data_IF_973510507926
#
_entry.id   IF_973510507926
#
_cell.length_a   1.000
_cell.length_b   1.000
_cell.length_c   1.000
_cell.angle_alpha   90.00
_cell.angle_beta   90.00
_cell.angle_gamma   90.00
#
_symmetry.space_group_name_H-M   'P 1'
#
loop_
_entity.id
_entity.type
_entity.pdbx_description
1 polymer ?
#
# COMPACT_ATOMS: atom_id res chain seq x y z
N UNK A 1 -2.66 22.33 -10.10
CA UNK A 1 -3.86 21.35 -9.90
C UNK A 1 -2.95 19.94 -9.30
N UNK A 2 -4.19 19.23 -8.51
CA UNK A 2 -3.56 17.74 -8.55
C UNK A 2 -4.38 17.07 -9.45
N UNK A 3 -3.41 16.38 -10.33
CA UNK A 3 -3.65 15.58 -11.14
C UNK A 3 -4.48 14.57 -10.34
N UNK A 4 -5.77 14.02 -11.37
CA UNK A 4 -7.16 13.22 -10.70
C UNK A 4 -6.31 12.03 -10.79
N UNK A 5 -5.52 10.92 -10.66
CA UNK A 5 -5.43 9.78 -10.49
C UNK A 5 -6.43 9.22 -10.98
N UNK A 6 -6.51 8.44 -12.03
CA UNK A 6 -7.26 6.90 -12.36
C UNK A 6 -6.72 6.06 -11.76
N UNK A 7 -7.40 4.96 -10.79
CA UNK A 7 -7.33 3.95 -10.47
C UNK A 7 -5.77 3.28 -11.18
N UNK A 8 -5.98 3.23 -11.98
CA UNK A 8 -5.23 2.00 -12.98
C UNK A 8 -3.84 2.92 -13.40
N UNK A 9 -3.96 3.97 -13.24
CA UNK A 9 -2.76 4.88 -12.68
C UNK A 9 -1.96 4.59 -11.75
N UNK A 10 -2.56 4.67 -10.85
CA UNK A 10 -2.45 4.11 -9.20
C UNK A 10 -1.65 3.16 -9.14
N UNK A 11 -2.69 2.08 -9.58
CA UNK A 11 -2.35 0.17 -9.65
C UNK A 11 -0.90 0.11 -10.36
N UNK A 12 -0.90 0.67 -11.47
CA UNK A 12 0.72 1.02 -12.34
C UNK A 12 1.50 1.62 -11.70
N UNK A 13 1.72 2.20 -10.70
CA UNK A 13 2.54 2.90 -9.91
C UNK A 13 2.91 2.07 -8.67
N UNK A 14 1.84 1.42 -8.13
CA UNK A 14 2.32 0.68 -6.99
C UNK A 14 2.84 -0.64 -7.65
N UNK A 15 2.15 -1.29 -9.36
CA UNK A 15 3.30 -2.26 -9.24
C UNK A 15 4.70 -2.37 -9.76
N UNK A 16 5.56 -1.02 -9.61
CA UNK A 16 6.58 -1.01 -9.84
C UNK A 16 7.44 -0.84 -8.62
N UNK A 17 6.42 -0.52 -7.17
CA UNK A 17 6.93 -1.00 -6.04
C UNK A 17 6.63 -2.14 -5.34
N UNK A 18 5.80 -3.21 -6.53
CA UNK A 18 5.23 -4.58 -6.02
C UNK A 18 6.93 -4.91 -6.69
N UNK A 19 6.77 -5.04 -7.76
CA UNK A 19 8.22 -5.33 -8.54
C UNK A 19 10.12 -5.03 -7.73
N UNK A 20 9.76 -3.60 -7.37
CA UNK A 20 10.97 -3.66 -6.14
C UNK A 20 11.24 -4.29 -5.24
N UNK A 21 10.04 -4.17 -4.33
CA UNK A 21 10.04 -5.21 -3.48
C UNK A 21 10.59 -6.65 -3.67
N UNK A 22 9.80 -7.42 -4.82
CA UNK A 22 10.20 -8.39 -4.88
C UNK A 22 11.72 -9.05 -5.24
N UNK A 23 11.91 -7.72 -6.14
CA UNK A 23 13.50 -7.78 -6.30
C UNK A 23 14.54 -7.35 -5.49
N UNK A 24 14.08 -6.73 -4.23
CA UNK A 24 14.81 -6.63 -2.99
C UNK A 24 15.21 -7.60 -2.38
N UNK A 25 13.96 -8.07 -2.35
CA UNK A 25 14.06 -9.46 -1.09
C UNK A 25 14.20 -10.22 -1.67
N UNK A 26 14.91 -10.78 -2.96
CA UNK A 26 15.86 -11.66 -3.51
C UNK A 26 17.04 -11.31 -3.80
N UNK A 27 17.86 -10.01 -3.27
CA UNK A 27 18.91 -9.39 -3.62
C UNK A 27 19.53 -10.11 -2.16
N UNK A 28 20.85 -10.14 -3.58
CA UNK A 28 22.47 -10.29 -1.97
C UNK A 28 22.67 -9.40 -0.94
N UNK A 29 22.53 -8.38 -1.53
CA UNK A 29 22.18 -6.62 -0.23
C UNK A 29 21.28 -7.09 0.54
N UNK A 30 19.67 -7.16 0.45
CA UNK A 30 18.97 -8.15 1.77
C UNK A 30 19.50 -9.18 2.58
N UNK A 31 20.21 -10.07 1.54
CA UNK A 31 21.03 -11.22 2.51
C UNK A 31 22.04 -10.92 3.08
N UNK A 32 22.94 -9.98 2.69
CA UNK A 32 23.91 -9.87 3.33
C UNK A 32 23.55 -8.86 5.11
N UNK A 33 22.50 -7.82 4.34
CA UNK A 33 22.21 -7.36 5.20
C UNK A 33 21.42 -7.80 7.37
N UNK A 34 21.21 -8.96 6.12
CA UNK A 34 20.34 -9.58 7.69
C UNK A 34 21.50 -10.82 8.30
N UNK A 35 22.29 -11.25 7.45
CA UNK A 35 23.45 -12.03 7.87
C UNK A 35 24.16 -11.13 9.06
N UNK A 36 24.87 -10.22 8.67
CA UNK A 36 25.63 -9.08 9.39
C UNK A 36 24.37 -8.96 10.57
N UNK A 37 23.20 -8.08 10.42
CA UNK A 37 22.54 -7.75 11.25
C UNK A 37 22.38 -9.12 12.59
N UNK A 38 22.74 -10.71 12.36
CA UNK A 38 22.40 -11.08 12.90
C UNK A 38 23.10 -10.91 13.94
N UNK A 39 24.54 -11.50 12.83
CA UNK A 39 26.39 -11.38 13.77
C UNK A 39 26.20 -10.31 14.81
N UNK A 40 25.86 -8.89 14.53
CA UNK A 40 26.25 -8.01 15.09
C UNK A 40 25.09 -7.88 16.02
N UNK A 41 24.28 -8.02 16.36
CA UNK A 41 23.06 -8.28 17.24
C UNK A 41 23.52 -9.55 18.41
N UNK A 42 23.95 -10.21 17.85
CA UNK A 42 24.22 -11.56 18.98
C UNK A 42 25.10 -11.31 19.65
N UNK A 43 24.75 -11.68 20.95
CA UNK A 43 25.54 -11.67 22.08
C UNK A 43 26.84 -11.61 22.50
N UNK A 44 27.27 -12.86 22.04
CA UNK A 44 28.95 -13.08 21.58
C UNK A 44 29.60 -11.67 21.51
N UNK A 45 28.60 -10.81 20.13
CA UNK A 45 29.57 -9.53 19.41
C UNK A 45 29.53 -8.43 20.30
N UNK A 46 28.51 -8.32 21.10
CA UNK A 46 28.17 -7.53 21.85
C UNK A 46 28.90 -7.10 23.18
N UNK A 47 29.42 -8.90 23.65
CA UNK A 47 29.89 -8.94 24.42
C UNK A 47 31.56 -8.50 24.15
N UNK A 48 32.03 -9.11 23.37
CA UNK A 48 33.05 -8.97 22.82
C UNK A 48 33.80 -7.18 22.69
N UNK A 49 32.49 -6.45 22.11
CA UNK A 49 32.62 -5.27 21.70
C UNK A 49 33.02 -4.57 22.98
N UNK A 50 31.92 -4.34 24.14
CA UNK A 50 32.18 -4.04 25.34
C UNK A 50 33.95 -4.26 25.92
N UNK A 51 33.94 -5.63 25.94
CA UNK A 51 35.41 -6.00 26.66
C UNK A 51 36.14 -4.96 25.84
N UNK A 52 36.46 -5.20 24.64
CA UNK A 52 37.34 -3.87 23.96
C UNK A 52 37.08 -2.99 23.93
N UNK A 53 35.99 -2.06 24.04
CA UNK A 53 35.92 -0.78 24.46
C UNK A 53 36.00 -0.42 25.89
N UNK A 54 35.81 -1.21 27.27
CA UNK A 54 35.82 -0.56 28.34
C UNK A 54 36.89 -1.47 28.93
N UNK A 55 38.04 -2.25 28.54
CA UNK A 55 38.65 -2.59 28.93
C UNK A 55 39.50 -1.90 29.44
N UNK A 56 40.59 -1.02 30.14
CA UNK A 56 41.54 0.05 30.53
C UNK A 56 42.76 -1.11 30.23
N UNK A 57 44.00 -0.34 29.39
CA UNK A 57 45.04 -1.45 29.33
C UNK A 57 45.73 -1.94 30.81
N UNK A 58 45.63 -1.04 32.03
CA UNK A 58 46.22 -1.66 33.24
C UNK A 58 45.37 -2.69 33.62
N UNK A 59 44.33 -3.03 33.61
CA UNK A 59 43.94 -4.17 33.81
C UNK A 59 43.69 -5.57 32.93
N UNK A 60 44.71 -5.36 32.12
CA UNK A 60 44.89 -6.52 30.76
C UNK A 60 46.57 -7.32 31.59
N UNK A 61 46.49 -8.54 30.94
CA UNK A 61 47.17 -9.60 31.61
C UNK A 61 48.73 -9.04 30.95
N UNK A 62 48.93 -8.22 30.03
CA UNK A 62 50.10 -7.54 29.49
C UNK A 62 50.78 -6.56 30.05
N UNK A 63 49.68 -5.50 30.65
CA UNK A 63 50.20 -4.73 31.56
C UNK A 63 50.41 -4.81 33.02
N UNK A 64 50.23 -6.36 33.90
CA UNK A 64 50.10 -6.86 35.01
C UNK A 64 51.58 -7.55 34.15
N UNK A 65 52.00 -8.25 33.31
CA UNK A 65 52.95 -9.16 33.16
C UNK A 65 54.34 -7.61 32.97
N UNK A 66 53.96 -6.54 32.21
CA UNK A 66 54.95 -5.53 31.92
C UNK A 66 55.10 -4.87 33.73
N UNK A 67 53.92 -4.67 33.96
CA UNK A 67 54.03 -4.16 35.38
C UNK A 67 54.95 -4.92 36.49
N UNK A 68 54.95 -6.36 36.07
CA UNK A 68 56.15 -7.22 37.33
C UNK A 68 57.52 -6.85 36.80
N UNK A 69 57.58 -7.14 35.36
CA UNK A 69 59.27 -7.06 35.21
C UNK A 69 59.86 -6.10 35.90
N UNK A 70 58.99 -5.12 35.45
CA UNK A 70 59.38 -3.86 35.48
C UNK A 70 60.11 -3.11 36.92
N UNK A 71 58.71 -4.14 38.24
CA UNK A 71 59.06 -4.10 39.50
C UNK A 71 60.39 -4.70 39.88
N UNK A 72 60.42 -6.03 39.23
CA UNK A 72 61.71 -7.05 39.39
C UNK A 72 62.80 -6.59 39.07
N UNK A 73 63.08 -5.57 38.00
CA UNK A 73 64.11 -4.92 37.64
C UNK A 73 65.05 -4.13 38.80
N UNK A 74 63.96 -3.11 39.68
CA UNK A 74 64.67 -3.07 40.58
C UNK A 74 65.02 -3.75 42.02
N UNK A 75 65.17 -4.89 41.82
CA UNK A 75 65.32 -5.87 42.76
C UNK A 75 66.66 -5.95 43.03
N UNK A 76 67.26 -6.24 44.31
CA UNK A 76 68.57 -5.86 44.90
C UNK A 76 69.35 -7.37 43.94
N UNK A 77 68.38 -8.54 43.87
CA UNK A 77 68.98 -9.60 43.43
C UNK A 77 69.77 -9.29 41.65
N UNK A 78 68.48 -8.87 41.27
CA UNK A 78 68.56 -8.99 39.84
C UNK A 78 69.32 -7.19 39.31
N UNK A 79 69.70 -6.20 40.22
CA UNK A 79 70.83 -6.18 39.98
C UNK A 79 71.68 -6.44 40.19
N UNK A 80 72.31 -7.00 40.95
CA UNK A 80 73.80 -7.72 41.41
C UNK A 80 73.76 -8.42 40.08
N UNK A 81 72.38 -9.40 39.87
CA UNK A 81 72.92 -10.42 38.74
C UNK A 81 73.42 -9.23 37.34
N UNK A 82 72.60 -8.52 36.91
CA UNK A 82 73.00 -7.76 36.02
C UNK A 82 74.46 -7.25 36.01
N UNK A 83 74.95 -6.86 36.81
CA UNK A 83 76.27 -6.30 37.55
C UNK A 83 77.04 -7.53 37.18
N UNK A 84 76.91 -8.54 37.82
CA UNK A 84 78.21 -9.11 38.04
C UNK A 84 78.28 -11.02 37.60
N UNK A 85 76.78 -11.08 36.71
CA UNK A 85 76.61 -12.03 35.51
C UNK A 85 77.08 -13.57 36.54
N UNK A 86 77.03 -13.32 37.58
CA UNK A 86 77.37 -14.68 38.37
C UNK A 86 75.68 -16.60 38.00
N UNK A 87 76.33 -17.23 37.78
CA UNK A 87 75.59 -18.51 37.53
C UNK A 87 74.67 -18.59 38.52
N UNK A 88 75.34 -18.51 39.72
CA UNK A 88 74.57 -18.92 40.74
C UNK A 88 73.18 -17.95 41.70
N UNK A 89 73.37 -16.68 40.56
CA UNK A 89 72.44 -15.59 41.03
C UNK A 89 71.18 -15.79 40.38
N UNK A 90 71.02 -17.12 39.83
CA UNK A 90 70.21 -17.50 38.28
C UNK A 90 68.98 -18.05 38.82
N UNK A 91 69.52 -18.70 40.48
CA UNK A 91 68.57 -19.86 41.26
C UNK A 91 67.49 -18.68 42.08
N UNK A 92 68.30 -17.29 42.48
CA UNK A 92 67.19 -16.37 43.08
C UNK A 92 66.28 -16.35 42.41
N UNK A 93 64.86 -16.87 43.30
CA UNK A 93 63.69 -16.32 42.56
C UNK A 93 63.00 -15.27 42.02
N UNK A 94 63.84 -13.84 42.50
CA UNK A 94 63.54 -12.97 41.76
C UNK A 94 64.35 -12.85 40.42
N UNK A 95 65.42 -13.13 40.32
CA UNK A 95 66.29 -13.57 39.37
C UNK A 95 65.77 -14.47 38.09
N UNK A 96 65.31 -15.55 38.41
CA UNK A 96 64.59 -16.72 37.76
C UNK A 96 62.97 -15.94 36.78
N UNK A 97 62.63 -15.10 37.89
CA UNK A 97 61.05 -14.49 37.41
C UNK A 97 61.09 -13.46 36.62
N UNK A 98 62.70 -12.27 36.84
CA UNK A 98 62.75 -11.31 35.75
C UNK A 98 63.35 -11.98 34.26
N UNK A 99 64.28 -13.41 34.33
CA UNK A 99 64.40 -13.86 33.33
C UNK A 99 63.30 -14.38 32.68
N UNK A 100 62.69 -15.19 33.23
CA UNK A 100 61.25 -15.45 32.24
C UNK A 100 60.61 -14.51 31.94
N UNK A 101 60.18 -13.58 32.51
CA UNK A 101 59.01 -12.40 31.83
C UNK A 101 59.75 -11.73 31.01
N UNK A 102 61.32 -11.54 30.89
CA UNK A 102 61.72 -10.68 30.01
C UNK A 102 62.16 -11.48 28.67
N UNK A 103 62.05 -12.86 28.62
CA UNK A 103 61.61 -13.96 27.59
C UNK A 103 60.50 -13.63 27.13
N UNK A 104 59.44 -13.59 28.50
CA UNK A 104 57.64 -13.81 27.77
C UNK A 104 57.64 -12.24 27.17
N UNK A 105 58.37 -11.21 26.92
CA UNK A 105 58.12 -9.72 27.15
C UNK A 105 58.68 -9.16 25.60
N UNK A 106 59.50 -10.46 25.17
CA UNK A 106 60.21 -10.35 23.82
C UNK A 106 59.39 -11.07 22.99
N UNK A 107 58.58 -12.02 23.29
CA UNK A 107 57.80 -12.65 22.12
C UNK A 107 56.88 -12.17 21.12
N UNK A 108 57.03 -12.38 19.79
CA UNK A 108 56.20 -11.41 18.92
C UNK A 108 54.73 -11.65 19.56
N UNK A 109 54.33 -12.59 19.94
CA UNK A 109 52.98 -12.29 20.04
C UNK A 109 52.64 -11.58 21.65
N UNK A 110 53.45 -11.59 22.38
CA UNK A 110 53.21 -10.59 23.38
C UNK A 110 53.04 -9.21 23.28
N UNK A 111 54.22 -8.78 22.25
CA UNK A 111 54.37 -7.41 22.11
C UNK A 111 53.31 -6.86 21.12
N UNK A 112 52.86 -7.96 20.22
CA UNK A 112 51.59 -7.65 19.76
C UNK A 112 50.39 -7.08 20.26
N UNK A 113 50.04 -8.29 21.00
CA UNK A 113 48.59 -8.17 22.22
C UNK A 113 49.02 -6.94 23.37
N UNK A 114 50.01 -6.64 23.58
CA UNK A 114 50.76 -5.71 24.64
C UNK A 114 50.68 -4.22 23.59
N UNK A 115 50.91 -3.96 22.35
CA UNK A 115 50.45 -2.99 21.08
C UNK A 115 49.09 -2.82 21.54
N UNK A 116 48.16 -3.60 20.96
CA UNK A 116 46.92 -3.95 20.46
C UNK A 116 46.01 -3.58 22.03
N UNK A 117 46.32 -3.76 23.50
CA UNK A 117 45.59 -3.28 24.04
C UNK A 117 45.91 -1.79 24.52
N UNK A 118 47.23 -1.46 24.35
CA UNK A 118 47.68 -0.08 24.41
C UNK A 118 47.02 1.03 23.75
N UNK A 119 46.41 0.56 22.85
CA UNK A 119 45.42 0.80 21.24
C UNK A 119 44.60 1.54 21.65
N UNK A 120 43.92 3.03 22.23
CA UNK A 120 42.80 3.56 22.52
C UNK A 120 41.98 2.85 21.51
N UNK A 121 41.90 2.79 20.15
CA UNK A 121 40.84 2.27 18.98
C UNK A 121 40.89 1.10 18.69
N UNK A 122 41.45 0.26 19.52
CA UNK A 122 41.84 -1.48 19.29
C UNK A 122 40.55 -1.55 18.39
N UNK A 123 39.34 -1.42 18.79
CA UNK A 123 38.21 -1.70 18.83
C UNK A 123 37.90 -1.71 16.82
N UNK A 124 38.64 -0.46 16.44
CA UNK A 124 38.36 -0.31 14.72
C UNK A 124 39.08 -0.70 13.65
N UNK A 125 40.67 -1.36 14.54
CA UNK A 125 41.09 -2.50 13.89
C UNK A 125 40.54 -3.92 13.82
N UNK A 126 39.85 -4.35 14.45
CA UNK A 126 38.82 -5.57 14.46
C UNK A 126 38.36 -6.04 13.54
N UNK A 127 38.17 -7.17 12.73
CA UNK A 127 37.34 -7.55 12.22
C UNK A 127 35.40 -6.85 12.05
N UNK A 128 35.43 -7.40 13.16
CA UNK A 128 33.83 -6.84 13.87
C UNK A 128 33.87 -5.72 13.83
N UNK A 129 34.79 -4.43 14.32
CA UNK A 129 34.43 -3.55 14.08
C UNK A 129 33.90 -2.96 12.30
N UNK A 130 34.98 -4.03 11.16
CA UNK A 130 34.36 -3.89 9.88
C UNK A 130 33.18 -4.31 9.65
N UNK A 131 32.20 -5.52 10.22
CA UNK A 131 31.18 -5.75 9.69
C UNK A 131 30.31 -4.95 10.20
N UNK A 132 30.47 -4.36 11.93
CA UNK A 132 29.22 -3.50 12.07
C UNK A 132 29.65 -2.19 11.21
N UNK A 133 30.50 -1.31 10.82
CA UNK A 133 30.64 -0.33 9.41
C UNK A 133 30.00 -0.69 8.42
N UNK A 134 29.75 -1.80 8.00
CA UNK A 134 29.37 -2.55 6.77
C UNK A 134 27.96 -2.56 6.80
N UNK A 135 27.46 -2.82 7.77
CA UNK A 135 26.17 -3.25 8.65
C UNK A 135 25.19 -1.61 8.49
N UNK A 136 26.12 -0.67 8.93
CA UNK A 136 25.90 0.73 9.21
C UNK A 136 25.71 1.15 7.89
N UNK A 137 26.53 0.78 7.06
CA UNK A 137 26.55 1.31 5.27
C UNK A 137 25.66 0.78 4.41
N UNK A 138 24.96 -0.52 4.67
CA UNK A 138 23.82 -1.41 3.94
C UNK A 138 22.29 -0.86 4.60
N UNK A 139 22.41 -0.39 6.08
CA UNK A 139 20.93 0.37 6.58
C UNK A 139 20.56 1.62 5.99
N UNK A 140 21.93 1.99 5.10
CA UNK A 140 21.97 3.71 4.68
C UNK A 140 21.14 3.25 2.88
N UNK A 141 21.56 1.88 2.36
CA UNK A 141 21.59 1.76 0.78
C UNK A 141 19.66 1.96 0.87
N UNK A 142 19.53 2.11 -0.41
CA UNK A 142 18.29 2.88 -0.83
C UNK A 142 17.48 1.52 -0.89
N UNK A 143 17.84 0.26 -1.24
CA UNK A 143 17.11 -0.85 -1.13
C UNK A 143 16.64 -1.50 -0.05
N UNK A 144 17.49 -1.38 1.46
CA UNK A 144 17.07 -1.57 2.19
C UNK A 144 16.18 -0.96 3.13
N UNK A 145 16.37 0.45 2.91
CA UNK A 145 15.61 1.59 3.63
C UNK A 145 14.61 1.33 2.86
N UNK A 146 13.79 1.07 1.17
CA UNK A 146 12.94 0.96 0.47
C UNK A 146 12.25 -0.73 1.37
N UNK A 147 12.73 -1.38 1.40
CA UNK A 147 12.09 -3.19 1.83
C UNK A 147 11.85 -3.02 3.04
N UNK A 148 12.59 -2.05 4.39
CA UNK A 148 11.57 -1.96 5.03
C UNK A 148 10.82 -1.07 5.77
N UNK A 149 10.50 -0.14 4.86
CA UNK A 149 9.52 1.09 4.65
C UNK A 149 8.27 0.48 3.95
N UNK A 150 7.73 -0.81 3.30
CA UNK A 150 6.35 -1.83 3.16
C UNK A 150 6.87 -3.10 3.75
N UNK A 151 5.59 -3.77 4.18
CA UNK A 151 4.93 -4.78 4.82
C UNK A 151 5.08 -5.28 3.57
N UNK A 152 5.42 -7.07 4.19
CA UNK A 152 4.84 -8.16 3.26
C UNK A 152 2.99 -8.42 3.10
N UNK A 153 2.66 -7.81 3.90
CA UNK A 153 1.05 -7.73 3.68
C UNK A 153 0.42 -6.53 2.91
N UNK A 154 0.97 -5.52 3.08
CA UNK A 154 0.54 -4.15 2.38
C UNK A 154 0.95 -4.73 0.42
N UNK A 155 2.09 -5.40 0.16
CA UNK A 155 2.61 -5.92 -1.08
C UNK A 155 1.32 -6.98 -1.64
N UNK A 156 1.23 -7.55 -0.74
CA UNK A 156 0.11 -8.83 -1.03
C UNK A 156 -0.99 -8.44 -1.21
N UNK A 157 -1.88 -7.54 -0.55
CA UNK A 157 -3.05 -6.70 -0.79
C UNK A 157 -2.88 -5.98 -2.23
N UNK A 158 -1.76 -5.09 -2.54
CA UNK A 158 -1.67 -4.67 -3.73
C UNK A 158 -1.29 -5.47 -4.82
N UNK A 159 -1.17 -6.69 -5.07
CA UNK A 159 -0.84 -7.50 -5.54
C UNK A 159 -2.36 -8.45 -5.91
N UNK A 160 -3.33 -8.48 -5.03
CA UNK A 160 -4.48 -8.70 -5.00
C UNK A 160 -5.56 -8.42 -5.69
N UNK A 161 -4.78 -7.15 -6.51
CA UNK A 161 -6.14 -5.63 -6.78
C UNK A 161 -6.25 -6.74 -8.70
N UNK A 162 -7.20 -6.67 -9.03
CA UNK A 162 -7.55 -6.90 -10.66
C UNK A 162 -8.84 -6.13 -10.89
N UNK A 163 -8.76 -6.05 -12.40
CA UNK A 163 -9.75 -5.30 -13.10
C UNK A 163 -10.81 -6.46 -13.68
N UNK A 164 -12.37 -6.24 -12.70
CA UNK A 164 -12.95 -7.70 -13.13
C UNK A 164 -14.34 -7.02 -14.15
N UNK A 165 -14.28 -5.98 -14.42
CA UNK A 165 -15.13 -5.55 -15.30
C UNK A 165 -14.63 -3.78 -15.63
N UNK A 166 -15.05 -3.74 -17.08
CA UNK A 166 -14.85 -2.34 -17.74
C UNK A 166 -16.03 -1.98 -19.13
N UNK A 167 -16.27 -1.06 -18.77
CA UNK A 167 -17.15 -0.45 -20.17
C UNK A 167 -16.25 0.75 -20.81
N UNK A 168 -16.03 0.42 -21.74
CA UNK A 168 -15.06 2.06 -22.49
C UNK A 168 -15.84 2.79 -23.62
N UNK A 169 -17.19 1.91 -24.02
CA UNK A 169 -18.22 2.40 -24.68
C UNK A 169 -17.24 2.89 -26.20
N UNK A 170 -16.52 1.43 -26.70
CA UNK A 170 -15.63 1.54 -27.77
C UNK A 170 -16.89 1.07 -29.34
N UNK A 171 -17.77 0.54 -29.01
CA UNK A 171 -19.04 0.56 -29.70
C UNK A 171 -20.18 1.53 -30.10
N UNK A 172 -20.46 1.96 -31.58
CA UNK A 172 -21.58 2.47 -31.43
C UNK A 172 -22.95 2.72 -30.22
N UNK A 173 -22.97 1.10 -30.33
CA UNK A 173 -24.22 0.71 -29.29
C UNK A 173 -24.05 0.34 -28.32
N UNK A 174 -24.52 0.24 -26.93
CA UNK A 174 -24.13 -0.56 -25.74
C UNK A 174 -24.47 -1.98 -26.30
N UNK A 175 -23.35 -2.71 -25.48
CA UNK A 175 -23.08 -4.22 -25.48
C UNK A 175 -24.33 -4.97 -25.03
N UNK A 176 -24.48 -6.66 -25.13
CA UNK A 176 -25.68 -7.08 -24.66
C UNK A 176 -25.35 -7.31 -23.19
N UNK A 177 -24.61 -6.85 -22.54
CA UNK A 177 -24.11 -6.64 -21.23
C UNK A 177 -25.44 -5.45 -20.56
N UNK A 178 -26.06 -4.72 -21.50
CA UNK A 178 -26.82 -3.58 -20.73
C UNK A 178 -28.29 -4.11 -21.28
N UNK A 179 -29.14 -3.61 -20.47
CA UNK A 179 -30.65 -3.54 -20.61
C UNK A 179 -31.11 -2.36 -20.35
N UNK A 180 -32.26 -2.14 -21.48
CA UNK A 180 -33.39 -1.11 -20.66
C UNK A 180 -33.96 -1.40 -19.55
N UNK A 181 -34.25 -0.44 -19.05
CA UNK A 181 -35.61 -0.45 -17.26
C UNK A 181 -34.63 -0.92 -16.24
N UNK A 182 -35.40 -1.32 -15.68
CA UNK A 182 -35.47 -0.98 -14.31
C UNK A 182 -34.71 -2.89 -14.17
N UNK A 183 -33.86 -2.97 -12.86
CA UNK A 183 -33.79 -4.83 -12.08
C UNK A 183 -34.82 -4.70 -11.43
N UNK A 184 -35.50 -5.77 -11.49
CA UNK A 184 -36.32 -6.65 -11.07
C UNK A 184 -36.25 -7.81 -10.77
N UNK A 185 -36.81 -8.66 -9.42
CA UNK A 185 -36.58 -9.99 -9.42
C UNK A 185 -37.70 -11.18 -9.99
N UNK A 186 -38.55 -9.87 -10.17
CA UNK A 186 -40.09 -10.82 -10.87
C UNK A 186 -40.10 -10.68 -12.78
N UNK A 187 -39.68 -11.59 -13.43
CA UNK A 187 -40.28 -10.93 -14.79
C UNK A 187 -41.62 -10.51 -15.41
N UNK A 188 -42.70 -10.57 -14.26
CA UNK A 188 -44.23 -10.00 -14.69
C UNK A 188 -43.79 -8.11 -13.94
N UNK A 189 -42.79 -7.56 -13.37
CA UNK A 189 -42.95 -6.57 -13.68
C UNK A 189 -42.40 -6.03 -15.13
N UNK A 190 -42.64 -5.88 -16.02
CA UNK A 190 -41.61 -5.90 -17.41
C UNK A 190 -40.92 -4.37 -16.93
N UNK A 191 -39.94 -4.38 -17.05
CA UNK A 191 -38.50 -3.83 -16.48
C UNK A 191 -38.72 -2.21 -16.93
N UNK A 192 -39.68 -1.86 -18.22
CA UNK A 192 -39.51 -0.56 -18.97
C UNK A 192 -40.76 0.28 -18.58
N UNK A 193 -41.59 0.64 -17.68
CA UNK A 193 -41.99 1.45 -17.14
C UNK A 193 -41.38 2.79 -16.59
N UNK A 194 -42.25 3.65 -16.37
CA UNK A 194 -42.30 5.18 -15.75
C UNK A 194 -42.43 4.94 -14.07
N UNK A 195 -42.58 6.00 -13.72
CA UNK A 195 -43.01 6.26 -11.99
C UNK A 195 -44.12 7.56 -12.17
N UNK A 196 -45.51 7.07 -11.68
CA UNK A 196 -46.65 8.80 -11.62
C UNK A 196 -45.77 9.76 -10.89
N UNK A 197 -44.76 9.40 -10.21
CA UNK A 197 -44.23 10.32 -9.41
C UNK A 197 -43.58 11.02 -9.98
N UNK A 198 -43.01 11.22 -11.78
CA UNK A 198 -41.85 10.99 -12.36
C UNK A 198 -42.25 12.30 -13.37
N UNK A 199 -41.61 12.93 -13.79
CA UNK A 199 -41.97 13.78 -15.40
C UNK A 199 -41.68 12.81 -16.31
N UNK A 200 -41.22 12.39 -16.98
CA UNK A 200 -40.08 11.59 -17.71
C UNK A 200 -41.25 10.13 -18.28
N UNK A 201 -41.48 9.92 -19.32
CA UNK A 201 -41.20 8.41 -20.10
C UNK A 201 -39.88 8.02 -20.12
N UNK A 202 -39.96 6.55 -19.79
CA UNK A 202 -38.57 5.79 -20.58
C UNK A 202 -38.71 5.48 -22.05
N UNK A 203 -37.87 5.63 -22.63
CA UNK A 203 -37.99 5.27 -23.88
C UNK A 203 -37.27 3.94 -24.52
N UNK A 204 -36.81 3.11 -23.92
CA UNK A 204 -35.77 1.85 -24.23
C UNK A 204 -34.58 2.18 -25.45
N UNK A 205 -34.20 3.11 -24.87
CA UNK A 205 -33.09 3.50 -25.45
C UNK A 205 -32.84 4.89 -26.64
N UNK A 206 -34.46 5.41 -27.41
CA UNK A 206 -33.91 5.97 -28.03
C UNK A 206 -33.96 7.62 -27.25
N UNK A 207 -33.34 7.60 -26.24
CA UNK A 207 -32.89 8.93 -25.96
C UNK A 207 -31.51 8.60 -24.88
N UNK A 208 -30.77 7.82 -25.69
CA UNK A 208 -29.25 6.79 -25.34
C UNK A 208 -28.70 6.98 -26.35
N UNK A 209 -27.28 7.38 -26.92
CA UNK A 209 -26.95 7.47 -27.38
C UNK A 209 -25.61 7.10 -27.00
N UNK A 210 -24.41 5.85 -28.01
CA UNK A 210 -22.72 6.07 -27.88
C UNK A 210 -22.19 6.83 -29.01
N UNK A 211 -21.42 7.58 -28.92
CA UNK A 211 -20.75 8.06 -30.19
C UNK A 211 -19.18 8.84 -29.50
N UNK A 212 -18.53 8.64 -30.48
CA UNK A 212 -16.99 9.30 -29.60
C UNK A 212 -16.50 8.16 -28.89
N UNK A 213 -16.97 7.13 -28.23
CA UNK A 213 -16.76 6.47 -26.60
C UNK A 213 -17.21 7.05 -25.16
N UNK A 214 -18.51 7.82 -25.56
CA UNK A 214 -18.96 8.69 -24.67
C UNK A 214 -20.49 8.09 -24.52
N UNK A 215 -20.97 7.44 -23.56
CA UNK A 215 -22.63 6.95 -23.63
C UNK A 215 -22.74 8.52 -22.92
N UNK A 216 -24.38 8.62 -23.58
CA UNK A 216 -25.26 9.68 -23.67
C UNK A 216 -26.42 9.39 -23.14
N UNK A 217 -26.86 10.01 -22.24
CA UNK A 217 -28.31 9.93 -21.90
C UNK A 217 -29.15 10.99 -21.40
N UNK A 218 -30.19 11.62 -22.59
CA UNK A 218 -30.87 12.82 -22.49
C UNK A 218 -32.18 12.58 -21.79
N UNK A 219 -32.59 13.95 -20.54
CA UNK A 219 -33.84 14.01 -20.22
C UNK A 219 -34.07 15.06 -21.22
N UNK A 220 -35.69 14.88 -22.40
CA UNK A 220 -35.68 15.66 -23.62
C UNK A 220 -37.06 16.11 -22.56
N UNK A 221 -37.93 17.64 -23.59
CA UNK A 221 -38.93 18.15 -23.44
C UNK A 221 -39.71 17.44 -24.65
N UNK A 222 -40.54 16.41 -24.25
CA UNK A 222 -41.20 15.56 -24.97
C UNK A 222 -42.50 14.92 -24.93
N UNK A 223 -43.48 15.23 -25.15
CA UNK A 223 -44.61 14.52 -24.80
C UNK A 223 -45.15 12.77 -25.15
N UNK A 224 -44.61 11.94 -24.42
CA UNK A 224 -45.39 10.34 -24.78
C UNK A 224 -46.42 10.06 -23.57
N UNK A 225 -47.24 9.40 -24.44
CA UNK A 225 -47.90 8.34 -23.21
C UNK A 225 -47.71 7.59 -23.29
N UNK A 226 -47.26 6.76 -21.89
CA UNK A 226 -46.45 5.12 -21.21
C UNK A 226 -46.46 4.61 -20.39
N UNK A 227 -46.28 3.73 -20.00
CA UNK A 227 -46.53 2.71 -19.17
C UNK A 227 -46.00 3.24 -18.05
N UNK A 228 -47.12 3.40 -16.73
CA UNK A 228 -46.07 3.67 -15.46
C UNK A 228 -46.86 3.30 -14.07
N UNK A 229 -45.51 2.97 -13.15
CA UNK A 229 -46.52 1.62 -12.08
C UNK A 229 -47.00 3.25 -10.94
N UNK A 230 -48.24 3.59 -11.08
CA UNK A 230 -49.09 3.85 -9.57
C UNK A 230 -48.67 2.94 -8.41
N UNK A 231 -48.59 3.36 -7.12
CA UNK A 231 -48.47 2.79 -5.63
C UNK A 231 -50.10 2.36 -5.52
N UNK A 232 -51.28 2.47 -6.32
CA UNK A 232 -52.30 2.05 -5.67
C UNK A 232 -53.28 1.32 -6.69
N UNK A 233 -52.72 1.96 -7.99
CA UNK A 233 -53.18 1.03 -9.11
C UNK A 233 -52.94 0.18 -10.10
N UNK A 234 -51.61 -0.24 -9.51
CA UNK A 234 -50.35 -1.04 -10.37
C UNK A 234 -50.23 -0.07 -11.92
N UNK A 235 -50.01 -0.84 -12.76
CA UNK A 235 -49.62 0.05 -14.15
C UNK A 235 -50.81 0.27 -14.96
N UNK A 236 -50.66 1.64 -15.09
CA UNK A 236 -51.37 2.54 -15.73
C UNK A 236 -50.72 3.25 -17.30
N UNK A 237 -51.61 3.44 -17.95
CA UNK A 237 -50.95 4.46 -18.82
C UNK A 237 -51.32 6.12 -18.87
N UNK A 238 -50.21 6.72 -18.81
CA UNK A 238 -49.53 7.73 -17.94
C UNK A 238 -49.46 8.89 -19.54
N UNK A 239 -49.60 10.01 -19.41
CA UNK A 239 -49.07 11.36 -20.25
C UNK A 239 -47.87 11.62 -19.45
N UNK A 240 -46.58 11.73 -20.10
CA UNK A 240 -45.53 12.34 -19.43
C UNK A 240 -45.31 13.84 -20.28
N UNK A 241 -44.56 14.76 -19.60
CA UNK A 241 -44.08 15.80 -20.32
C UNK A 241 -42.68 15.98 -20.80
N UNK A 242 -41.90 15.01 -20.91
CA UNK A 242 -40.71 14.89 -20.89
C UNK A 242 -40.25 12.91 -21.12
N UNK A 243 -38.98 12.92 -21.89
CA UNK A 243 -39.06 11.56 -22.09
C UNK A 243 -37.22 11.45 -21.53
N UNK A 244 -36.83 9.82 -20.78
CA UNK A 244 -35.34 9.73 -20.76
C UNK A 244 -35.02 8.28 -20.99
N UNK A 245 -34.03 7.96 -20.14
CA UNK A 245 -33.73 6.21 -20.10
C UNK A 245 -33.40 6.01 -18.83
N UNK A 246 -33.45 4.69 -18.83
CA UNK A 246 -32.82 3.99 -17.52
C UNK A 246 -32.02 2.77 -18.15
N UNK A 247 -31.08 2.25 -17.40
CA UNK A 247 -30.25 1.39 -18.33
C UNK A 247 -29.55 0.58 -17.01
N UNK A 248 -29.95 -0.87 -16.97
CA UNK A 248 -29.12 -2.17 -15.49
C UNK A 248 -27.67 -2.97 -16.71
N UNK A 249 -26.82 -3.45 -15.72
CA UNK A 249 -25.80 -4.53 -16.57
C UNK A 249 -27.22 -5.98 -16.27
N UNK A 250 -27.48 -6.80 -17.40
CA UNK A 250 -27.97 -7.79 -17.15
C UNK A 250 -27.34 -9.04 -16.38
N UNK A 251 -26.18 -9.02 -16.18
CA UNK A 251 -25.80 -9.74 -15.13
C UNK A 251 -24.88 -8.96 -14.23
N UNK A 252 -24.17 -9.49 -12.36
CA UNK A 252 -23.63 -8.49 -11.81
C UNK A 252 -22.83 -8.61 -11.91
N UNK A 253 -21.61 -7.26 -11.75
CA UNK A 253 -20.60 -6.79 -12.14
C UNK A 253 -19.37 -6.62 -11.07
N UNK A 254 -19.90 -6.57 -10.07
CA UNK A 254 -19.25 -5.88 -9.24
C UNK A 254 -19.43 -6.88 -7.84
N UNK A 255 -18.25 -7.24 -6.96
CA UNK A 255 -17.73 -8.31 -6.44
C UNK A 255 -18.27 -7.75 -5.06
N UNK A 256 -18.17 -8.33 -3.87
CA UNK A 256 -18.90 -8.38 -2.45
C UNK A 256 -17.64 -7.07 -2.09
N UNK A 257 -16.46 -6.97 -2.05
CA UNK A 257 -15.51 -5.62 -2.04
C UNK A 257 -15.22 -5.52 -3.16
N UNK A 258 -14.95 -3.90 -3.49
CA UNK A 258 -13.86 -3.77 -4.42
C UNK A 258 -14.07 -2.12 -4.90
N UNK A 259 -13.74 -1.72 -5.93
CA UNK A 259 -13.63 -0.09 -6.33
C UNK A 259 -14.19 -0.29 -7.10
N UNK A 260 -15.50 0.92 -7.36
CA UNK A 260 -15.48 1.57 -8.91
C UNK A 260 -15.25 2.81 -9.19
N UNK A 261 -14.63 3.06 -10.51
CA UNK A 261 -14.47 4.59 -11.27
C UNK A 261 -15.30 4.49 -12.23
N UNK A 262 -15.79 6.10 -12.34
CA UNK A 262 -16.32 6.25 -13.94
C UNK A 262 -16.09 7.46 -14.02
N UNK A 263 -16.23 7.88 -15.36
CA UNK A 263 -15.66 9.30 -15.44
C UNK A 263 -17.17 9.80 -15.84
N UNK A 264 -17.69 10.73 -15.22
CA UNK A 264 -18.75 11.29 -15.36
C UNK A 264 -19.26 12.80 -15.81
N UNK A 265 -19.57 13.05 -16.98
CA UNK A 265 -20.25 15.07 -16.65
C UNK A 265 -22.04 14.90 -17.01
N UNK A 266 -22.61 15.66 -15.89
CA UNK A 266 -23.97 15.93 -15.73
C UNK A 266 -23.69 17.25 -15.95
N UNK A 267 -25.01 17.62 -16.80
CA UNK A 267 -25.61 18.79 -16.81
C UNK A 267 -27.11 19.08 -16.85
N UNK A 268 -27.65 20.21 -17.09
CA UNK A 268 -28.98 20.34 -16.83
C UNK A 268 -29.44 19.93 -15.17
N UNK A 269 -30.71 20.07 -15.41
CA UNK A 269 -31.93 20.07 -13.83
C UNK A 269 -32.77 18.56 -13.68
N UNK A 270 -32.35 17.81 -15.09
CA UNK A 270 -32.47 16.60 -14.47
C UNK A 270 -31.06 15.95 -13.67
N UNK A 271 -31.96 15.25 -12.49
CA UNK A 271 -31.11 14.42 -11.78
C UNK A 271 -30.53 13.12 -12.74
N UNK A 272 -29.57 12.58 -12.12
CA UNK A 272 -28.49 11.80 -13.13
C UNK A 272 -28.25 10.47 -11.83
N UNK A 273 -28.39 9.18 -12.22
CA UNK A 273 -28.25 8.32 -11.27
C UNK A 273 -26.88 7.39 -11.72
N UNK A 274 -26.07 7.30 -10.80
CA UNK A 274 -25.01 6.12 -11.29
C UNK A 274 -24.91 5.53 -9.94
N UNK A 275 -25.38 4.16 -10.12
CA UNK A 275 -25.39 3.45 -8.79
C UNK A 275 -25.47 1.68 -8.63
N UNK A 276 -24.65 1.60 -7.76
CA UNK A 276 -24.75 -0.24 -7.72
C UNK A 276 -26.09 -0.62 -7.12
N UNK A 277 -26.38 -1.47 -7.71
CA UNK A 277 -28.15 -2.22 -7.39
C UNK A 277 -28.44 -3.70 -7.17
N UNK A 278 -29.20 -4.17 -6.35
CA UNK A 278 -29.66 -5.61 -6.60
C UNK A 278 -30.98 -5.59 -6.71
N UNK A 279 -31.05 -6.48 -7.15
CA UNK A 279 -32.17 -7.40 -7.75
C UNK A 279 -33.31 -7.38 -6.26
N UNK A 280 -33.05 -7.93 -5.45
CA UNK A 280 -33.73 -7.62 -4.03
C UNK A 280 -33.89 -6.94 -3.58
N UNK A 281 -32.61 -5.31 -3.50
CA UNK A 281 -32.75 -4.76 -2.56
C UNK A 281 -33.45 -3.56 -2.92
N UNK A 282 -33.69 -3.15 -1.79
CA UNK A 282 -34.73 -1.67 -2.13
C UNK A 282 -33.45 -0.36 -2.52
N UNK A 283 -32.43 -0.19 -1.94
CA UNK A 283 -31.50 0.34 -1.66
C UNK A 283 -30.17 -0.13 -2.79
N UNK A 284 -29.59 1.11 -2.88
CA UNK A 284 -28.52 1.25 -3.94
C UNK A 284 -27.26 2.23 -3.35
N UNK A 285 -26.24 1.60 -3.82
CA UNK A 285 -25.17 2.60 -3.33
C UNK A 285 -25.07 3.24 -4.74
N UNK A 286 -24.81 4.60 -4.07
CA UNK A 286 -24.96 5.46 -5.26
C UNK A 286 -23.46 6.22 -5.19
N UNK A 287 -23.39 5.99 -6.72
CA UNK A 287 -21.73 6.25 -7.47
C UNK A 287 -21.80 8.03 -7.04
N UNK A 288 -23.01 8.51 -8.02
CA UNK A 288 -23.03 10.12 -8.10
C UNK A 288 -23.39 10.38 -6.77
N UNK A 289 -22.95 11.41 -5.99
CA UNK A 289 -23.53 12.10 -5.24
C UNK A 289 -24.30 13.20 -5.07
N UNK A 290 -25.11 13.38 -4.13
CA UNK A 290 -26.48 14.31 -4.46
C UNK A 290 -25.81 15.74 -4.87
N UNK A 291 -24.73 16.43 -4.53
CA UNK A 291 -23.99 17.36 -4.65
C UNK A 291 -22.66 17.32 -5.26
N UNK A 292 -23.17 16.78 -6.52
CA UNK A 292 -22.26 16.50 -7.73
C UNK A 292 -21.56 17.61 -8.52
N UNK A 293 -20.05 17.87 -9.11
CA UNK A 293 -19.70 18.59 -9.87
C UNK A 293 -20.55 18.57 -10.72
N UNK A 294 -21.08 19.88 -11.69
CA UNK A 294 -21.32 20.07 -13.28
C UNK A 294 -20.50 20.03 -14.26
N UNK A 295 -19.21 19.65 -13.95
CA UNK A 295 -18.14 19.61 -14.42
C UNK A 295 -17.88 18.17 -14.84
N UNK A 296 -17.39 17.66 -15.88
CA UNK A 296 -16.50 16.09 -15.65
C UNK A 296 -15.71 16.00 -14.64
N UNK A 297 -15.75 14.87 -13.76
CA UNK A 297 -15.33 13.96 -12.38
C UNK A 297 -14.75 12.85 -12.62
N UNK A 298 -13.69 12.55 -12.18
CA UNK A 298 -14.09 11.06 -11.73
C UNK A 298 -14.53 10.91 -10.25
N UNK A 299 -15.45 10.04 -10.54
CA UNK A 299 -16.32 9.27 -9.05
C UNK A 299 -15.99 8.16 -8.63
N UNK A 300 -15.34 7.96 -7.64
CA UNK A 300 -14.98 6.35 -7.02
C UNK A 300 -15.61 6.15 -5.69
N UNK A 301 -16.15 4.87 -6.11
CA UNK A 301 -16.72 4.30 -4.95
C UNK A 301 -16.04 3.14 -4.81
N UNK A 302 -15.63 2.94 -2.90
CA UNK A 302 -14.76 1.97 -2.57
C UNK A 302 -15.86 1.07 -1.90
N UNK A 303 -16.03 -0.01 -1.49
CA UNK A 303 -16.86 -0.66 -0.70
C UNK A 303 -16.30 -1.95 -0.44
N UNK A 304 -16.74 -2.28 1.33
CA UNK A 304 -16.23 -3.92 1.51
C UNK A 304 -17.76 -4.13 2.42
N UNK A 305 -17.58 -5.10 3.50
CA UNK A 305 -18.59 -5.83 3.65
C UNK A 305 -19.21 -4.47 5.02
N UNK A 306 -18.90 -3.88 5.68
CA UNK A 306 -19.14 -2.91 6.57
C UNK A 306 -19.29 -1.61 6.18
N UNK A 307 -18.50 -0.77 4.86
CA UNK A 307 -18.81 0.29 4.62
C UNK A 307 -18.67 0.46 3.37
N UNK A 308 -19.24 1.80 2.80
CA UNK A 308 -19.23 2.43 1.68
C UNK A 308 -18.96 3.95 1.01
N UNK A 309 -17.36 3.92 0.92
CA UNK A 309 -17.08 5.48 0.53
C UNK A 309 -17.19 5.90 -0.62
N UNK A 310 -17.61 7.34 -0.82
CA UNK A 310 -17.38 8.04 -2.57
C UNK A 310 -16.47 9.18 -2.49
N UNK A 311 -16.12 9.00 -3.34
CA UNK A 311 -14.96 10.32 -3.49
C UNK A 311 -14.98 10.66 -5.45
N UNK A 312 -14.69 12.29 -5.28
CA UNK A 312 -14.89 13.18 -6.06
C UNK A 312 -13.52 13.27 -6.43
N UNK A 313 -12.46 13.22 -7.86
CA UNK A 313 -11.64 13.28 -8.00
C UNK A 313 -10.33 13.35 -6.86
N UNK A 314 -10.37 12.30 -6.03
CA UNK A 314 -9.63 11.47 -5.07
C UNK A 314 -9.70 12.18 -3.62
N UNK A 315 -11.02 12.98 -3.71
CA UNK A 315 -11.35 13.76 -2.48
C UNK A 315 -12.59 12.82 -2.12
N UNK A 316 -12.61 12.20 -0.78
CA UNK A 316 -13.57 11.49 -0.15
C UNK A 316 -14.47 12.77 0.22
N UNK A 317 -16.27 12.63 -0.08
CA UNK A 317 -17.17 13.34 -0.22
C UNK A 317 -18.53 12.72 0.65
N UNK A 318 -18.46 11.45 1.19
CA UNK A 318 -19.41 10.76 1.90
C UNK A 318 -18.51 9.35 2.10
N UNK A 319 -18.94 9.00 3.36
CA UNK A 319 -18.65 7.78 3.89
C UNK A 319 -20.31 7.09 4.79
N UNK A 320 -20.74 6.20 4.63
CA UNK A 320 -21.37 5.42 5.04
C UNK A 320 -21.79 4.16 5.08
N UNK A 321 -22.69 3.48 6.23
CA UNK A 321 -23.10 1.94 6.20
C UNK A 321 -23.03 1.22 4.71
N UNK A 322 -22.47 -0.02 4.33
CA UNK A 322 -23.30 -0.84 2.97
C UNK A 322 -24.27 -1.47 3.55
N UNK A 323 -24.92 -1.23 2.51
CA UNK A 323 -26.76 -1.90 2.81
C UNK A 323 -26.81 -2.64 1.88
N UNK A 324 -25.85 -3.14 1.15
CA UNK A 324 -26.05 -4.43 0.08
C UNK A 324 -25.08 -5.89 0.25
N UNK A 325 -24.69 -5.50 1.65
CA UNK A 325 -23.78 -6.65 2.17
C UNK A 325 -24.54 -8.36 1.48
N UNK A 326 -23.65 -8.95 0.93
CA UNK A 326 -23.32 -10.50 0.20
C UNK A 326 -24.42 -10.05 -0.96
N UNK A 327 -25.44 -9.21 -1.69
CA UNK A 327 -25.88 -9.11 -2.60
C UNK A 327 -25.14 -9.24 -3.66
N UNK A 328 -25.84 -9.88 -4.74
CA UNK A 328 -25.18 -9.88 -6.56
C UNK A 328 -25.46 -8.17 -7.21
N UNK A 329 -24.26 -7.65 -7.50
CA UNK A 329 -24.23 -5.95 -7.67
C UNK A 329 -24.40 -5.96 -9.13
N UNK A 330 -25.24 -5.01 -9.67
CA UNK A 330 -25.55 -4.73 -10.88
C UNK A 330 -25.82 -3.53 -11.20
N UNK A 331 -24.83 -2.63 -11.91
CA UNK A 331 -25.05 -0.92 -12.14
C UNK A 331 -26.35 -0.95 -13.01
N UNK A 332 -26.68 0.43 -12.51
CA UNK A 332 -27.97 1.15 -12.82
C UNK A 332 -27.72 2.40 -13.42
N UNK A 333 -28.17 3.46 -14.63
CA UNK A 333 -27.72 4.26 -14.76
C UNK A 333 -28.82 4.96 -15.26
N UNK A 334 -29.49 6.21 -14.96
CA UNK A 334 -30.55 6.53 -15.38
C UNK A 334 -30.71 8.35 -15.02
N UNK A 335 -31.46 8.86 -15.93
CA UNK A 335 -31.54 10.35 -16.12
C UNK A 335 -33.37 10.78 -15.71
N UNK A 336 -33.81 11.08 -14.91
CA UNK A 336 -34.89 11.51 -14.34
C UNK A 336 -35.32 12.77 -13.82
N UNK A 337 -36.75 13.21 -14.08
CA UNK A 337 -37.47 14.75 -13.40
C UNK A 337 -38.28 14.02 -11.93
N UNK A 338 -38.24 14.57 -10.91
CA UNK A 338 -39.09 14.30 -10.12
C UNK A 338 -39.88 15.25 -10.24
N UNK A 339 -41.46 15.04 -9.67
CA UNK A 339 -42.15 16.06 -9.47
C UNK A 339 -41.57 17.49 -9.17
N UNK A 340 -42.44 18.45 -9.36
CA UNK A 340 -42.12 20.07 -8.85
C UNK A 340 -40.66 20.35 -9.71
N UNK A 341 -40.17 20.11 -10.23
CA UNK A 341 -38.71 19.85 -10.83
C UNK A 341 -38.63 20.15 -12.39
N UNK A 342 -38.50 21.29 -13.58
CA UNK A 342 -38.64 21.14 -14.36
C UNK A 342 -37.60 21.41 -15.44
N UNK A 343 -37.53 21.08 -16.47
CA UNK A 343 -36.00 20.99 -17.23
C UNK A 343 -35.76 20.36 -18.29
N UNK A 344 -34.41 20.00 -18.32
CA UNK A 344 -33.92 19.13 -19.34
C UNK A 344 -32.81 18.89 -18.57
N UNK A 345 -31.78 17.35 -19.21
CA UNK A 345 -30.59 17.04 -18.56
C UNK A 345 -29.97 16.07 -19.22
N UNK A 346 -28.28 16.46 -19.33
CA UNK A 346 -27.51 15.04 -19.86
C UNK A 346 -26.51 14.31 -18.85
N UNK A 347 -26.33 13.26 -19.11
CA UNK A 347 -25.40 12.57 -18.36
C UNK A 347 -24.60 12.36 -19.53
N UNK A 348 -23.18 11.93 -19.57
CA UNK A 348 -22.23 11.69 -20.55
C UNK A 348 -21.28 11.13 -19.85
N UNK A 349 -20.99 9.63 -19.64
CA UNK A 349 -20.03 8.77 -19.49
C UNK A 349 -19.38 8.18 -20.14
N UNK A 350 -17.89 8.55 -20.13
CA UNK A 350 -16.78 8.34 -21.12
C UNK A 350 -16.15 6.73 -20.55
N UNK A 351 -16.17 6.31 -19.29
CA UNK A 351 -15.65 4.88 -19.15
C UNK A 351 -16.17 4.47 -17.62
N UNK A 352 -16.21 3.46 -17.44
CA UNK A 352 -16.48 2.84 -15.99
C UNK A 352 -15.60 1.35 -15.83
N UNK A 353 -15.52 1.61 -14.53
CA UNK A 353 -14.00 0.23 -14.26
C UNK A 353 -14.50 -0.38 -12.74
N UNK A 354 -14.53 -1.74 -12.58
CA UNK A 354 -14.59 -2.20 -11.46
C UNK A 354 -13.42 -3.39 -11.18
N UNK A 355 -12.46 -3.14 -9.77
CA UNK A 355 -11.76 -3.44 -9.54
C UNK A 355 -11.75 -4.40 -8.49
N UNK A 356 -11.31 -5.92 -8.07
CA UNK A 356 -11.15 -6.73 -6.82
C UNK A 356 -9.82 -6.70 -6.01
N UNK A 357 -9.84 -6.99 -4.62
CA UNK A 357 -8.82 -7.65 -3.81
C UNK A 357 -9.48 -9.08 -4.41
N UNK A 358 -8.74 -10.13 -5.07
CA UNK A 358 -9.10 -11.03 -5.15
C UNK A 358 -8.93 -12.39 -3.77
#
# INVERSE_FOLDING_TARGET
>A
MKSTKVFEQWLQEQAQIIVRYRQVEKSDILAEYNALKKVVESTEFQTKKKELTTTQYVDTQEAKTMSAYKGLKWSISVILYNLLKKEAWKEKTDVANYLALAEQIQTPEFQQANAFWKNPKRWFTTPESQQEKRLNELAKHADIVFFFAHTEKAVAELESYKTVWAEEFETAHLSDVWQTGFLYPSKELKANHSHVNELQAYTQGKNTQVANRVLTIQTKKEKMTAPAWHPTKGMVMHPFAYTSDVWHTAQAIAPKAGVLQAKVRCTGKAKQVLCLTAATAKKSLAILPANRVEKEAIYTLVWNEKEVVNYVNDVEVARCKNTLTGENLHLLVRSYLPTGQKGTGKMEIDWIRVYTNA
#
